data_IF_052146942982
#
_entry.id   IF_052146942982
#
_cell.length_a   1.000
_cell.length_b   1.000
_cell.length_c   1.000
_cell.angle_alpha   90.00
_cell.angle_beta   90.00
_cell.angle_gamma   90.00
#
_symmetry.space_group_name_H-M   'P 1'
#
loop_
_entity.id
_entity.type
_entity.pdbx_description
1 polymer ?
#
# COMPACT_ATOMS: atom_id res chain seq x y z
N UNK A 1 -17.87 -16.51 1.70
CA UNK A 1 -17.15 -15.60 1.82
C UNK A 1 -18.23 -14.75 0.81
N UNK A 2 -18.17 -13.50 0.53
CA UNK A 2 -18.13 -13.20 -0.78
C UNK A 2 -17.15 -13.64 -2.35
N UNK A 3 -17.66 -13.72 -3.16
CA UNK A 3 -17.11 -14.35 -4.44
C UNK A 3 -16.12 -13.73 -4.81
N UNK A 4 -16.07 -12.38 -4.79
CA UNK A 4 -14.82 -11.50 -5.30
C UNK A 4 -13.93 -11.73 -3.87
N UNK A 5 -14.55 -11.18 -3.16
CA UNK A 5 -13.56 -11.57 -2.23
C UNK A 5 -12.33 -12.36 -2.01
N UNK A 6 -12.84 -14.08 -2.18
CA UNK A 6 -12.34 -14.69 -2.61
C UNK A 6 -11.27 -14.91 -3.74
N UNK A 7 -12.11 -14.73 -4.84
CA UNK A 7 -11.09 -14.08 -5.55
C UNK A 7 -9.99 -13.20 -5.64
N UNK A 8 -10.40 -12.16 -5.46
CA UNK A 8 -8.89 -11.00 -5.15
C UNK A 8 -8.09 -11.22 -4.07
N UNK A 9 -8.74 -12.99 -3.13
CA UNK A 9 -7.49 -13.22 -1.82
C UNK A 9 -6.52 -14.01 -2.75
N UNK A 10 -7.52 -15.12 -3.85
CA UNK A 10 -6.42 -15.79 -4.47
C UNK A 10 -5.26 -15.23 -5.49
N UNK A 11 -5.57 -14.21 -5.80
CA UNK A 11 -4.94 -13.31 -6.51
C UNK A 11 -3.74 -13.04 -6.10
N UNK A 12 -4.50 -11.93 -4.76
CA UNK A 12 -2.80 -11.61 -4.01
C UNK A 12 -2.35 -12.73 -3.49
N UNK A 13 -2.55 -13.62 -2.97
CA UNK A 13 -1.96 -14.77 -2.32
C UNK A 13 -0.98 -15.77 -3.15
N UNK A 14 -1.30 -15.70 -4.28
CA UNK A 14 -0.36 -16.26 -5.77
C UNK A 14 0.69 -15.19 -5.80
N UNK A 15 1.96 -15.34 -6.29
CA UNK A 15 2.98 -15.44 -6.41
C UNK A 15 2.75 -15.29 -8.12
N UNK A 16 2.11 -13.73 -8.71
CA UNK A 16 1.80 -14.07 -10.02
C UNK A 16 3.07 -14.17 -11.23
N UNK A 17 3.42 -14.84 -12.47
CA UNK A 17 4.65 -14.59 -13.28
C UNK A 17 4.32 -12.93 -13.89
N UNK A 18 5.36 -12.27 -13.88
CA UNK A 18 5.15 -11.24 -14.30
C UNK A 18 4.80 -10.97 -15.44
N UNK A 19 3.42 -9.49 -15.26
CA UNK A 19 2.60 -8.87 -16.57
C UNK A 19 2.73 -9.83 -17.98
N UNK A 20 1.88 -11.14 -17.95
CA UNK A 20 1.94 -11.65 -19.64
C UNK A 20 0.48 -12.19 -19.47
N UNK A 21 -0.35 -12.30 -18.10
CA UNK A 21 -1.64 -13.40 -18.19
C UNK A 21 -2.93 -12.68 -17.85
N UNK A 22 -2.99 -11.83 -18.59
CA UNK A 22 -4.28 -10.94 -19.20
C UNK A 22 -5.55 -12.16 -19.49
N UNK A 23 -5.12 -12.89 -20.28
CA UNK A 23 -6.52 -13.54 -21.04
C UNK A 23 -6.80 -14.61 -19.79
N UNK A 24 -5.95 -15.33 -19.25
CA UNK A 24 -6.26 -15.56 -17.88
C UNK A 24 -6.78 -15.52 -16.70
N UNK A 25 -6.92 -14.25 -16.53
CA UNK A 25 -7.60 -13.10 -15.41
C UNK A 25 -8.89 -12.97 -16.60
N UNK A 26 -8.76 -12.43 -17.38
CA UNK A 26 -10.98 -12.10 -17.88
C UNK A 26 -11.43 -13.52 -18.02
N UNK A 27 -10.71 -14.26 -18.17
CA UNK A 27 -11.95 -15.38 -18.48
C UNK A 27 -12.24 -16.37 -17.15
N UNK A 28 -11.23 -15.58 -15.87
CA UNK A 28 -11.61 -15.99 -14.71
C UNK A 28 -12.74 -15.35 -14.22
N UNK A 29 -12.55 -13.75 -14.43
CA UNK A 29 -13.53 -12.77 -13.95
C UNK A 29 -15.11 -13.23 -14.34
N UNK A 30 -15.13 -13.26 -16.13
CA UNK A 30 -15.89 -14.34 -16.64
C UNK A 30 -17.25 -15.04 -16.01
N UNK A 31 -16.31 -16.12 -15.71
CA UNK A 31 -16.74 -16.74 -14.63
C UNK A 31 -17.11 -16.71 -13.49
N UNK A 32 -16.87 -15.67 -12.63
CA UNK A 32 -17.05 -15.49 -11.44
C UNK A 32 -19.08 -14.97 -11.63
N UNK A 33 -19.62 -15.89 -10.79
CA UNK A 33 -20.76 -15.42 -10.17
C UNK A 33 -20.75 -14.17 -9.14
N UNK A 34 -21.18 -13.10 -9.86
CA UNK A 34 -20.83 -11.47 -9.25
C UNK A 34 -21.83 -10.76 -10.05
N UNK A 35 -22.16 -9.59 -9.63
CA UNK A 35 -23.45 -8.64 -10.48
C UNK A 35 -21.91 -7.92 -11.23
N UNK A 36 -23.23 -7.58 -12.40
CA UNK A 36 -22.80 -6.99 -13.35
C UNK A 36 -21.70 -5.89 -13.35
N UNK A 37 -21.91 -4.32 -12.00
CA UNK A 37 -21.28 -3.20 -12.04
C UNK A 37 -20.10 -4.02 -11.44
N UNK A 38 -19.77 -5.08 -10.78
CA UNK A 38 -19.05 -5.26 -9.82
C UNK A 38 -17.84 -6.24 -10.72
N UNK A 39 -18.28 -7.13 -12.30
CA UNK A 39 -17.85 -8.12 -13.29
C UNK A 39 -17.08 -6.72 -13.50
N UNK A 40 -17.82 -5.46 -14.26
CA UNK A 40 -17.16 -4.45 -15.12
C UNK A 40 -15.93 -3.70 -14.29
N UNK A 41 -15.91 -2.83 -13.19
CA UNK A 41 -15.18 -2.78 -12.11
C UNK A 41 -13.60 -3.59 -12.21
N UNK A 42 -14.04 -5.13 -11.93
CA UNK A 42 -12.96 -5.78 -12.14
C UNK A 42 -12.10 -6.38 -13.76
N UNK A 43 -12.92 -6.06 -14.63
CA UNK A 43 -12.23 -6.37 -16.19
C UNK A 43 -12.12 -4.79 -16.30
N UNK A 44 -12.26 -4.01 -15.85
CA UNK A 44 -11.63 -2.61 -16.11
C UNK A 44 -10.27 -2.14 -14.81
N UNK A 45 -10.23 -2.95 -14.30
CA UNK A 45 -9.53 -2.94 -13.19
C UNK A 45 -9.29 -1.41 -12.30
N UNK A 46 -10.52 -0.81 -11.90
CA UNK A 46 -11.09 0.13 -11.41
C UNK A 46 -11.04 -0.43 -9.99
N UNK A 47 -10.31 0.20 -9.39
CA UNK A 47 -9.99 -0.44 -7.99
C UNK A 47 -10.57 0.52 -7.22
N UNK A 48 -10.99 2.00 -7.26
CA UNK A 48 -11.85 2.75 -6.91
C UNK A 48 -13.36 2.05 -6.71
N UNK A 49 -14.22 2.27 -8.23
CA UNK A 49 -15.43 1.74 -8.07
C UNK A 49 -15.42 0.89 -7.46
N UNK A 50 -14.55 -0.69 -7.80
CA UNK A 50 -14.60 -1.54 -7.00
C UNK A 50 -14.81 -1.88 -5.00
N UNK A 51 -13.86 -0.86 -5.03
CA UNK A 51 -13.65 -0.70 -3.46
C UNK A 51 -15.02 -0.04 -3.15
N UNK A 52 -15.63 0.81 -3.56
CA UNK A 52 -16.99 1.75 -3.58
C UNK A 52 -17.92 0.51 -3.57
N UNK A 53 -18.50 -0.48 -4.32
CA UNK A 53 -19.11 -2.08 -4.28
C UNK A 53 -18.97 -2.54 -3.14
N UNK A 54 -17.84 -2.77 -2.91
CA UNK A 54 -17.58 -3.70 -1.62
C UNK A 54 -17.48 -3.38 -0.23
N UNK A 55 -18.25 -2.01 -0.18
CA UNK A 55 -18.20 -1.12 1.06
C UNK A 55 -16.52 -0.41 1.36
N UNK A 56 -15.77 -0.31 0.93
CA UNK A 56 -14.79 0.33 0.63
C UNK A 56 -14.65 1.69 1.63
N UNK A 57 -13.55 2.10 2.38
CA UNK A 57 -13.48 3.76 2.76
C UNK A 57 -12.10 3.76 2.22
N UNK A 58 -12.03 4.84 1.51
CA UNK A 58 -10.49 4.99 0.66
C UNK A 58 -10.36 5.71 2.07
N UNK A 59 -10.53 6.43 2.70
CA UNK A 59 -10.15 7.61 3.86
C UNK A 59 -10.99 7.69 4.95
N UNK A 60 -10.09 6.37 6.10
CA UNK A 60 -10.47 6.78 7.53
C UNK A 60 -9.67 7.36 8.35
N UNK A 61 -10.38 8.22 9.11
CA UNK A 61 -9.61 9.29 10.10
C UNK A 61 -10.13 8.79 11.87
N UNK A 62 -8.73 8.44 12.33
CA UNK A 62 -9.18 7.60 13.96
C UNK A 62 -8.57 8.58 14.49
N UNK A 63 -9.71 9.31 15.18
CA UNK A 63 -9.54 10.39 16.63
C UNK A 63 -9.22 9.71 17.74
N UNK A 64 -7.92 9.75 18.49
CA UNK A 64 -7.93 9.38 19.72
C UNK A 64 -7.76 10.84 20.39
N UNK A 65 -8.75 10.49 21.67
CA UNK A 65 -8.65 11.21 23.12
C UNK A 65 -7.78 10.64 23.76
N UNK A 66 -7.25 11.38 24.39
CA UNK A 66 -6.42 10.95 25.98
C UNK A 66 -7.75 11.15 26.97
N UNK A 67 -7.35 9.97 27.86
CA UNK A 67 -8.73 9.62 28.78
C UNK A 67 -8.20 11.34 29.69
N UNK A 68 -9.58 11.65 29.98
CA UNK A 68 -8.96 13.09 31.34
C UNK A 68 -8.59 12.48 32.34
N UNK A 69 -6.92 12.30 32.49
CA UNK A 69 -6.85 11.75 34.22
C UNK A 69 -5.17 11.72 33.68
N UNK A 70 -4.43 11.70 32.65
CA UNK A 70 -3.21 11.35 32.93
C UNK A 70 -2.05 13.00 33.27
N UNK A 71 -2.76 13.26 34.16
CA UNK A 71 -1.65 14.53 35.22
C UNK A 71 -0.28 14.08 35.13
N UNK A 72 0.26 13.47 34.59
CA UNK A 72 1.68 12.67 35.20
C UNK A 72 2.95 12.54 34.11
N UNK A 73 3.47 14.13 34.22
CA UNK A 73 4.47 14.82 33.78
C UNK A 73 5.42 13.74 34.14
N UNK A 74 6.88 12.97 33.41
CA UNK A 74 7.97 13.38 33.46
C UNK A 74 8.84 12.82 32.22
N UNK A 75 9.57 13.67 31.37
CA UNK A 75 10.49 13.33 31.19
C UNK A 75 11.77 12.65 31.45
N UNK A 76 11.80 11.63 30.94
CA UNK A 76 12.98 11.06 30.86
C UNK A 76 13.95 10.38 29.55
N UNK A 77 14.99 11.29 29.42
CA UNK A 77 15.80 11.39 28.23
C UNK A 77 15.74 9.84 28.04
N UNK A 78 15.55 9.08 27.10
CA UNK A 78 16.15 7.44 26.55
C UNK A 78 16.96 7.75 25.89
N UNK A 79 18.51 8.19 26.52
CA UNK A 79 19.39 7.93 25.76
C UNK A 79 19.90 7.05 24.78
N UNK A 80 19.19 6.96 23.19
CA UNK A 80 19.26 5.58 22.78
C UNK A 80 20.51 6.12 21.66
N UNK A 81 21.64 5.98 21.66
CA UNK A 81 22.99 6.23 21.35
C UNK A 81 23.28 5.32 20.21
N UNK A 82 23.00 5.06 19.17
CA UNK A 82 23.35 5.08 17.65
C UNK A 82 23.51 5.40 16.59
N UNK A 83 24.54 6.57 16.62
CA UNK A 83 24.74 7.55 15.01
C UNK A 83 25.52 6.67 14.05
N UNK A 84 25.13 6.29 12.65
CA UNK A 84 26.49 6.02 12.32
C UNK A 84 26.30 6.77 11.13
N UNK A 85 27.75 7.75 11.42
CA UNK A 85 28.35 8.40 10.73
C UNK A 85 27.81 9.13 9.81
N UNK A 86 27.80 10.89 9.88
CA UNK A 86 27.91 11.91 8.76
C UNK A 86 29.39 12.44 8.13
N UNK A 87 29.69 11.62 7.10
CA UNK A 87 30.98 11.77 6.54
C UNK A 87 31.08 13.16 5.55
N UNK A 88 30.82 13.96 5.88
CA UNK A 88 31.60 15.42 6.11
C UNK A 88 33.17 15.75 5.96
N UNK A 89 33.87 15.10 4.81
CA UNK A 89 34.65 15.90 4.45
C UNK A 89 34.95 16.27 2.89
N UNK A 90 34.56 17.62 2.87
CA UNK A 90 34.32 18.47 1.90
C UNK A 90 36.34 18.34 1.61
N UNK A 91 37.28 18.21 0.59
CA UNK A 91 38.60 18.78 -0.01
C UNK A 91 38.39 18.87 -1.25
N UNK A 92 38.53 20.20 -1.80
CA UNK A 92 39.35 20.97 -3.17
C UNK A 92 40.05 20.01 -4.04
N UNK A 93 40.06 21.02 -5.09
CA UNK A 93 40.90 20.98 -6.33
C UNK A 93 40.78 19.47 -7.14
N UNK A 94 40.56 19.51 -8.09
CA UNK A 94 41.88 20.00 -9.52
C UNK A 94 40.97 20.12 -11.04
N UNK A 95 41.05 20.65 -11.38
CA UNK A 95 41.10 21.19 -13.08
C UNK A 95 41.18 20.33 -14.22
N UNK A 96 40.64 20.66 -14.82
CA UNK A 96 40.87 20.54 -16.57
C UNK A 96 40.80 18.99 -17.42
N UNK A 97 40.29 19.19 -18.31
CA UNK A 97 40.49 18.59 -19.66
C UNK A 97 39.28 17.84 -20.28
N UNK A 98 39.18 18.92 -21.03
CA UNK A 98 38.28 18.83 -22.22
C UNK A 98 38.92 18.95 -23.17
N UNK A 99 39.09 17.78 -24.24
CA UNK A 99 40.00 18.05 -25.66
C UNK A 99 39.59 16.94 -26.11
#
# INVERSE_FOLDING_TARGET
MSNVIEFLERLGSTPQPAAGDSIGYETEVASLAVDDEVRQALMSRDSGALGDLLGGRPKMLCMLFPAEGDDNQKDSEDEDSNSPDDDEKKESATRNGLH
#
